data_IF_612127068525
#
_entry.id   IF_612127068525
#
_cell.length_a   1.000
_cell.length_b   1.000
_cell.length_c   1.000
_cell.angle_alpha   90.00
_cell.angle_beta   90.00
_cell.angle_gamma   90.00
#
_symmetry.space_group_name_H-M   'P 1'
#
loop_
_entity.id
_entity.type
_entity.pdbx_description
1 polymer ?
#
# COMPACT_ATOMS: atom_id res chain seq x y z
N UNK A 1 6.80 4.06 -6.84
CA UNK A 1 5.83 3.44 -7.52
C UNK A 1 6.29 1.97 -8.15
N UNK A 2 6.01 0.81 -7.43
CA UNK A 2 6.64 -0.19 -8.26
C UNK A 2 5.02 -1.43 -8.40
N UNK A 3 5.86 -1.92 -9.61
CA UNK A 3 4.47 -2.84 -10.37
C UNK A 3 4.88 -3.87 -8.60
N UNK A 4 3.14 -4.91 -8.50
CA UNK A 4 2.72 -5.62 -8.20
C UNK A 4 2.89 -7.46 -7.89
N UNK A 5 2.96 -7.11 -9.24
CA UNK A 5 2.69 -9.13 -10.15
C UNK A 5 3.77 -9.31 -10.21
N UNK A 6 4.85 -8.94 -11.08
CA UNK A 6 5.87 -9.23 -11.69
C UNK A 6 7.17 -9.13 -10.22
N UNK A 7 7.02 -7.99 -9.84
CA UNK A 7 8.00 -7.60 -8.84
C UNK A 7 8.34 -8.85 -7.38
N UNK A 8 9.79 -9.55 -7.67
CA UNK A 8 10.02 -9.17 -6.28
C UNK A 8 9.93 -8.81 -5.01
N UNK A 9 9.43 -9.15 -3.86
CA UNK A 9 9.46 -8.49 -2.54
C UNK A 9 10.78 -7.65 -2.23
N UNK A 10 12.40 -8.25 -2.52
CA UNK A 10 13.34 -8.27 -2.09
C UNK A 10 13.53 -6.46 -2.89
N UNK A 11 13.89 -6.66 -4.25
CA UNK A 11 13.67 -4.91 -4.92
C UNK A 11 12.74 -4.11 -4.94
N UNK A 12 11.16 -4.45 -4.32
CA UNK A 12 10.23 -3.48 -4.10
C UNK A 12 10.61 -2.89 -2.73
N UNK A 13 11.14 -3.68 -1.91
CA UNK A 13 11.19 -3.16 -0.42
C UNK A 13 13.03 -2.40 -0.67
N UNK A 14 13.72 -2.44 -1.19
CA UNK A 14 14.74 -1.78 -1.41
C UNK A 14 14.40 -0.87 -2.02
N UNK A 15 13.73 -0.63 -3.49
CA UNK A 15 13.44 1.07 -3.93
C UNK A 15 12.28 1.68 -2.88
N UNK A 16 11.85 0.92 -1.88
CA UNK A 16 11.15 1.94 -1.18
C UNK A 16 11.55 2.30 0.15
N UNK A 17 13.60 1.59 0.46
CA UNK A 17 14.06 1.95 1.68
C UNK A 17 15.14 3.11 1.18
N UNK A 18 15.24 2.98 -0.67
CA UNK A 18 15.66 3.89 -1.39
C UNK A 18 15.26 5.02 -0.89
N UNK A 19 14.23 5.31 -1.68
CA UNK A 19 13.56 6.81 -1.66
C UNK A 19 13.18 7.05 -0.56
N UNK A 20 12.74 6.71 0.72
CA UNK A 20 12.67 7.05 2.01
C UNK A 20 13.70 7.94 2.43
N UNK A 21 14.73 6.96 2.52
CA UNK A 21 16.06 7.00 2.98
C UNK A 21 16.75 8.45 2.27
N UNK A 22 16.13 8.76 0.87
CA UNK A 22 16.43 10.53 0.24
C UNK A 22 15.57 11.09 0.78
N UNK A 23 14.69 10.78 0.92
CA UNK A 23 13.59 12.19 1.16
C UNK A 23 13.86 12.40 3.02
N UNK A 24 14.08 11.57 3.72
CA UNK A 24 14.62 11.64 4.94
C UNK A 24 15.36 12.61 5.26
N UNK A 25 16.74 12.71 4.27
CA UNK A 25 18.07 13.25 4.33
C UNK A 25 18.25 14.64 3.76
N UNK A 26 16.96 14.88 2.87
CA UNK A 26 17.18 16.06 2.18
C UNK A 26 15.99 17.14 2.70
N UNK A 27 14.75 16.04 3.50
CA UNK A 27 13.94 17.02 3.67
C UNK A 27 13.16 16.77 5.45
N UNK A 28 14.44 16.04 5.56
CA UNK A 28 14.36 15.45 7.31
C UNK A 28 13.17 14.79 7.59
N UNK A 29 12.48 14.79 9.25
CA UNK A 29 11.70 14.07 9.33
C UNK A 29 10.22 14.49 9.03
N UNK A 30 9.78 15.62 8.48
CA UNK A 30 8.37 16.23 7.69
C UNK A 30 8.41 15.69 6.60
N UNK A 31 9.62 15.53 6.02
CA UNK A 31 9.35 14.98 4.55
C UNK A 31 9.22 13.01 4.42
N UNK A 32 9.19 12.58 5.78
CA UNK A 32 8.76 10.75 6.05
C UNK A 32 7.18 10.95 5.13
N UNK A 33 6.87 10.16 4.13
CA UNK A 33 5.24 9.79 3.70
C UNK A 33 5.22 9.18 4.85
N UNK A 34 3.54 9.62 4.98
CA UNK A 34 2.29 8.54 5.58
C UNK A 34 1.77 7.66 4.66
N UNK A 35 1.65 7.77 3.66
CA UNK A 35 0.77 7.18 2.62
C UNK A 35 1.16 6.64 1.95
N UNK A 36 0.68 5.56 1.02
CA UNK A 36 1.29 4.76 -0.02
C UNK A 36 0.52 5.07 -1.14
N UNK A 37 0.27 5.66 -2.29
CA UNK A 37 0.36 5.64 -3.33
C UNK A 37 0.58 4.91 -4.85
N UNK A 38 -0.41 3.79 -5.05
CA UNK A 38 -0.47 2.90 -5.79
C UNK A 38 -1.42 2.93 -6.84
N UNK A 39 -2.23 4.04 -7.81
CA UNK A 39 -2.94 4.29 -9.05
C UNK A 39 -2.95 3.63 -9.92
N UNK A 40 -1.72 2.71 -10.31
CA UNK A 40 -1.44 2.88 -11.40
C UNK A 40 -1.19 1.45 -11.74
N UNK A 41 -0.44 0.31 -11.03
CA UNK A 41 -0.30 -1.08 -11.08
C UNK A 41 -1.65 -1.78 -11.45
N UNK A 42 -1.69 -2.91 -12.01
CA UNK A 42 -2.56 -3.55 -12.58
C UNK A 42 -2.94 -5.08 -11.64
N UNK A 43 -3.52 -4.33 -10.64
CA UNK A 43 -3.98 -5.16 -9.61
C UNK A 43 -2.74 -5.03 -7.99
N UNK A 44 -3.57 -5.43 -7.01
CA UNK A 44 -2.63 -5.24 -5.68
C UNK A 44 -2.39 -6.78 -4.72
N UNK A 45 -1.02 -6.30 -4.52
CA UNK A 45 -0.34 -7.67 -3.81
C UNK A 45 -1.08 -7.73 -2.48
N UNK A 46 -0.82 -8.72 -1.54
CA UNK A 46 -1.46 -8.35 -0.38
C UNK A 46 0.01 -8.39 0.34
N UNK A 47 1.44 -8.92 -0.07
CA UNK A 47 2.79 -9.01 0.20
C UNK A 47 2.86 -7.08 0.44
N UNK A 48 2.76 -6.46 -0.62
CA UNK A 48 3.06 -5.21 -0.94
C UNK A 48 2.38 -4.53 0.53
N UNK A 49 1.16 -4.57 0.29
CA UNK A 49 -0.19 -3.90 1.30
C UNK A 49 0.67 -4.47 2.79
N UNK A 50 1.47 -5.50 3.33
CA UNK A 50 1.50 -6.04 4.30
C UNK A 50 3.27 -5.54 4.47
N UNK A 51 4.05 -4.89 3.34
CA UNK A 51 5.26 -3.73 3.42
C UNK A 51 5.04 -2.48 3.86
N UNK A 52 4.26 -1.79 3.66
CA UNK A 52 3.59 -0.84 3.70
C UNK A 52 3.18 -0.57 5.25
N UNK A 53 2.62 -1.94 5.48
CA UNK A 53 1.95 -1.39 7.10
C UNK A 53 2.99 -1.61 8.69
N UNK A 54 4.19 -2.34 7.63
CA UNK A 54 5.09 -2.17 8.42
C UNK A 54 6.68 -1.55 8.52
N UNK A 55 6.56 -0.78 7.36
CA UNK A 55 7.20 0.24 7.26
C UNK A 55 6.47 1.56 8.07
N UNK A 56 5.73 1.61 8.34
CA UNK A 56 4.92 2.64 9.46
C UNK A 56 3.93 3.48 8.14
N UNK A 57 3.56 3.04 7.45
CA UNK A 57 2.31 3.62 6.66
C UNK A 57 0.94 4.07 7.29
N UNK A 58 0.24 4.69 7.22
CA UNK A 58 -1.27 5.00 7.96
C UNK A 58 -2.32 4.53 6.63
N UNK A 59 -1.65 4.85 5.57
CA UNK A 59 -2.81 4.57 4.30
C UNK A 59 -2.06 4.18 3.17
N UNK A 60 -2.95 3.45 1.93
CA UNK A 60 -2.96 2.88 0.98
C UNK A 60 -3.66 2.85 0.01
N UNK A 61 -3.56 4.47 -1.29
CA UNK A 61 -4.78 4.31 -1.75
C UNK A 61 -4.25 3.94 -3.63
N UNK A 62 -5.55 2.84 -3.81
CA UNK A 62 -4.99 2.29 -5.21
C UNK A 62 -6.15 2.53 -6.08
N UNK A 63 -5.59 2.40 -7.16
CA UNK A 63 -6.38 2.96 -8.72
C UNK A 63 -7.05 1.69 -9.18
N UNK A 64 -6.50 0.84 -9.60
CA UNK A 64 -6.93 -0.50 -10.36
C UNK A 64 -7.37 -1.28 -9.78
N UNK A 65 -8.90 -1.39 -9.65
CA UNK A 65 -9.40 -2.87 -9.21
C UNK A 65 -10.09 -3.31 -10.02
N UNK A 66 -10.70 -4.54 -10.35
CA UNK A 66 -11.63 -5.05 -11.05
C UNK A 66 -12.75 -4.35 -11.11
N UNK A 67 -13.42 -4.42 -12.10
CA UNK A 67 -14.62 -3.60 -12.40
C UNK A 67 -15.80 -3.95 -12.14
N UNK A 68 -16.48 -5.42 -11.60
CA UNK A 68 -16.71 -5.88 -10.95
C UNK A 68 -17.04 -5.64 -9.53
N UNK A 69 -16.03 -5.87 -9.22
CA UNK A 69 -15.37 -5.09 -7.50
C UNK A 69 -15.91 -4.00 -7.47
N UNK A 70 -15.32 -2.43 -8.24
CA UNK A 70 -15.60 -1.60 -7.85
C UNK A 70 -16.61 -1.52 -7.67
N UNK A 71 -17.75 -1.47 -9.17
CA UNK A 71 -18.99 -1.22 -9.08
C UNK A 71 -20.03 -1.97 -7.42
N UNK A 72 -19.63 -2.92 -6.83
CA UNK A 72 -20.19 -3.62 -6.26
C UNK A 72 -19.57 -2.90 -4.61
N UNK A 73 -18.47 -2.71 -4.50
CA UNK A 73 -18.44 -1.41 -3.21
C UNK A 73 -18.50 -0.21 -3.69
N UNK A 74 -18.97 0.47 -5.07
CA UNK A 74 -19.21 1.87 -4.81
C UNK A 74 -20.88 1.75 -4.30
N UNK A 75 -21.55 0.98 -4.99
CA UNK A 75 -23.38 0.59 -4.43
C UNK A 75 -23.24 -0.34 -3.17
N UNK A 76 -22.37 -0.69 -1.90
CA UNK A 76 -22.23 -0.79 -0.66
C UNK A 76 -21.57 0.12 0.12
N UNK A 77 -21.12 1.40 -0.44
CA UNK A 77 -20.29 2.30 0.34
C UNK A 77 -18.95 1.38 0.85
N UNK A 78 -18.21 0.26 0.38
CA UNK A 78 -17.06 -0.27 0.78
C UNK A 78 -16.22 -0.02 -0.39
N UNK A 79 -15.62 1.13 -0.66
CA UNK A 79 -14.47 1.86 -1.42
C UNK A 79 -13.32 1.88 -0.44
N UNK A 80 -13.72 2.13 0.60
CA UNK A 80 -12.33 2.42 2.11
C UNK A 80 -12.98 0.59 2.85
N UNK A 81 -11.76 0.44 3.30
CA UNK A 81 -11.57 -0.69 4.23
C UNK A 81 -10.34 -0.73 5.01
N UNK A 82 -10.42 -1.57 5.98
CA UNK A 82 -9.15 -1.96 6.52
C UNK A 82 -8.33 -2.99 5.97
N UNK A 83 -7.41 -3.29 5.73
CA UNK A 83 -6.90 -4.42 4.77
C UNK A 83 -6.38 -5.02 5.48
N UNK A 84 -6.48 -6.28 6.45
CA UNK A 84 -5.64 -7.03 7.37
C UNK A 84 -4.55 -7.91 5.94
N UNK A 85 -3.39 -7.44 5.33
CA UNK A 85 -2.47 -8.10 4.86
C UNK A 85 -1.40 -8.99 5.16
N UNK A 86 -1.87 -9.71 6.19
CA UNK A 86 -1.17 -10.83 6.80
C UNK A 86 -2.11 -11.67 7.47
N UNK A 87 -2.06 -13.05 7.31
CA UNK A 87 -2.85 -13.97 8.10
C UNK A 87 -1.26 -14.69 9.27
N UNK A 88 -0.29 -14.58 9.12
CA UNK A 88 0.28 -14.76 10.18
C UNK A 88 0.84 -13.71 11.38
N UNK A 89 0.97 -12.52 11.15
CA UNK A 89 1.32 -11.33 11.75
C UNK A 89 0.16 -10.87 12.42
N UNK A 90 0.38 -10.96 13.72
CA UNK A 90 -0.58 -10.59 15.25
C UNK A 90 -1.02 -9.08 14.85
N UNK A 91 -2.58 -8.73 14.40
CA UNK A 91 -2.80 -7.14 14.35
C UNK A 91 -2.16 -6.49 15.31
N UNK A 92 -2.03 -5.12 15.42
CA UNK A 92 -2.40 -4.45 14.23
C UNK A 92 -1.03 -4.29 13.26
N UNK A 93 -0.56 -5.52 13.05
CA UNK A 93 1.62 -5.36 12.32
C UNK A 93 1.24 -5.42 11.32
N UNK A 94 -0.10 -5.85 10.36
CA UNK A 94 0.07 -6.05 8.85
C UNK A 94 -1.27 -5.18 8.14
N UNK A 95 -2.02 -4.52 9.11
CA UNK A 95 -3.23 -3.77 8.92
C UNK A 95 -2.97 -2.26 7.90
N UNK A 96 -3.88 -2.31 7.17
CA UNK A 96 -3.27 -0.58 6.34
C UNK A 96 -5.02 -0.12 5.92
N UNK A 97 -5.25 0.71 6.58
CA UNK A 97 -6.20 1.77 5.98
C UNK A 97 -6.07 2.07 4.33
N UNK A 98 -7.01 0.99 3.65
CA UNK A 98 -7.09 1.04 2.00
C UNK A 98 -8.16 1.71 1.11
N UNK A 99 -7.98 3.03 0.57
CA UNK A 99 -8.87 3.35 -0.02
C UNK A 99 -8.89 3.20 -1.86
N UNK A 100 -10.18 3.22 -2.19
CA UNK A 100 -9.71 2.78 -3.73
C UNK A 100 -10.24 4.52 -4.50
N UNK A 101 -10.09 4.90 -5.63
CA UNK A 101 -10.46 5.69 -6.23
C UNK A 101 -11.48 5.03 -7.30
#
# INVERSE_FOLDING_TARGET
MSDEAAAHYSPALEQLALGRRFLRRELGGCGTPRVAWQIDPFGHSRQLAAIFAQMGYDGLFVGRVDHQDKGTRERLREMELLWRASGSLPPPAADIFTGGT
#
